data_IF_877398149866
#
_entry.id   IF_877398149866
#
_cell.length_a   1.000
_cell.length_b   1.000
_cell.length_c   1.000
_cell.angle_alpha   90.00
_cell.angle_beta   90.00
_cell.angle_gamma   90.00
#
_symmetry.space_group_name_H-M   'P 1'
#
loop_
_entity.id
_entity.type
_entity.pdbx_description
1 polymer ?
#
# COMPACT_ATOMS: atom_id res chain seq x y z
N UNK A 1 13.53 26.14 5.19
CA UNK A 1 13.24 25.04 4.33
C UNK A 1 11.67 25.10 3.77
N UNK A 2 11.16 24.34 2.33
CA UNK A 2 9.99 25.10 2.23
C UNK A 2 9.19 23.95 3.00
N UNK A 3 7.94 24.39 3.48
CA UNK A 3 6.76 23.38 3.93
C UNK A 3 6.14 22.79 3.14
N UNK A 4 5.77 21.42 3.57
CA UNK A 4 4.80 20.28 2.53
C UNK A 4 4.03 19.68 3.59
N UNK A 5 2.96 19.79 3.09
CA UNK A 5 1.68 18.74 3.51
C UNK A 5 1.57 18.16 3.20
N UNK A 6 2.22 16.78 4.02
CA UNK A 6 1.82 15.50 3.62
C UNK A 6 0.88 14.70 4.32
N UNK A 7 0.09 13.77 3.47
CA UNK A 7 -0.92 13.04 4.45
C UNK A 7 -0.92 11.70 4.07
N UNK A 8 -0.90 10.98 5.20
CA UNK A 8 -0.73 9.31 5.67
C UNK A 8 -1.84 9.31 5.41
N UNK A 9 -2.40 8.47 4.17
CA UNK A 9 -3.91 7.56 4.45
C UNK A 9 -4.44 6.73 5.15
N UNK A 10 -3.94 6.21 5.76
CA UNK A 10 -3.73 5.39 6.98
C UNK A 10 -2.23 5.02 7.39
N UNK A 11 -2.79 4.51 8.93
CA UNK A 11 -1.22 4.35 9.73
C UNK A 11 -1.24 2.43 9.15
N UNK A 12 0.04 2.19 8.45
CA UNK A 12 0.44 0.96 8.08
C UNK A 12 1.56 0.59 7.92
N UNK A 13 2.43 -0.68 8.50
CA UNK A 13 3.50 -1.24 8.70
C UNK A 13 4.35 -1.00 6.67
N UNK A 14 3.70 -1.11 6.15
CA UNK A 14 4.21 -1.28 4.55
C UNK A 14 4.19 0.14 4.33
N UNK A 15 3.81 1.18 5.05
CA UNK A 15 4.54 2.23 4.33
C UNK A 15 5.65 2.91 5.05
N UNK A 16 7.06 1.68 5.56
CA UNK A 16 8.17 2.38 6.33
C UNK A 16 9.34 2.57 5.37
N UNK A 17 8.96 2.49 3.81
CA UNK A 17 9.90 3.72 3.34
C UNK A 17 9.57 5.03 3.60
N UNK A 18 8.31 5.04 3.66
CA UNK A 18 7.94 7.09 4.32
C UNK A 18 8.67 7.33 5.62
N UNK A 19 7.95 6.54 6.57
CA UNK A 19 8.54 6.64 7.78
C UNK A 19 10.22 6.93 7.93
N UNK A 20 10.87 6.06 7.15
CA UNK A 20 12.04 5.68 7.57
C UNK A 20 12.45 7.63 6.84
N UNK A 21 12.37 7.97 5.84
CA UNK A 21 12.74 8.97 4.72
C UNK A 21 12.47 10.35 6.00
N UNK A 22 11.38 10.01 6.69
CA UNK A 22 10.94 11.47 7.72
C UNK A 22 12.04 11.02 8.92
N UNK A 23 12.30 10.09 9.42
CA UNK A 23 13.27 9.69 10.50
C UNK A 23 14.78 9.95 10.33
N UNK A 24 15.08 9.44 9.16
CA UNK A 24 16.62 9.80 8.60
C UNK A 24 16.77 11.06 8.11
N UNK A 25 16.12 12.11 8.31
CA UNK A 25 15.81 13.23 7.62
C UNK A 25 16.40 13.45 6.10
N UNK A 26 15.98 12.83 5.34
CA UNK A 26 15.41 12.65 3.89
C UNK A 26 15.30 13.91 3.64
N UNK A 27 14.06 14.51 4.00
CA UNK A 27 13.18 15.83 3.37
C UNK A 27 14.46 16.93 3.95
N UNK A 28 14.61 16.90 4.95
CA UNK A 28 15.80 17.99 5.53
C UNK A 28 16.90 18.12 4.56
N UNK A 29 17.47 16.76 3.62
CA UNK A 29 18.48 17.03 2.92
C UNK A 29 18.41 17.61 1.87
N UNK A 30 17.39 17.89 1.08
CA UNK A 30 16.39 18.61 0.13
C UNK A 30 15.59 19.86 0.65
N UNK A 31 15.91 20.07 1.48
CA UNK A 31 15.67 21.66 2.22
C UNK A 31 13.73 21.80 2.44
N UNK A 32 13.22 20.61 2.68
CA UNK A 32 11.95 20.40 3.23
C UNK A 32 11.85 19.87 4.38
N UNK A 33 10.50 21.03 4.62
CA UNK A 33 10.27 20.77 5.97
C UNK A 33 8.64 20.00 6.03
N UNK A 34 8.43 18.84 6.27
CA UNK A 34 7.33 17.77 5.82
C UNK A 34 6.90 17.73 7.21
N UNK A 35 5.45 18.16 7.12
CA UNK A 35 4.29 18.32 8.19
C UNK A 35 3.32 16.82 8.09
N UNK A 36 3.59 15.67 8.26
CA UNK A 36 2.84 14.53 8.34
C UNK A 36 1.69 14.78 9.30
N UNK A 37 0.18 14.30 8.32
CA UNK A 37 -0.82 14.81 9.12
C UNK A 37 -1.85 13.59 8.44
N UNK A 38 -3.24 13.29 8.95
CA UNK A 38 -3.98 12.40 8.32
C UNK A 38 -5.36 13.35 7.69
N UNK A 39 -6.00 12.08 6.80
CA UNK A 39 -6.96 13.01 6.19
C UNK A 39 -8.01 13.09 7.04
N UNK A 40 -8.76 14.74 6.59
CA UNK A 40 -9.85 15.31 7.26
C UNK A 40 -11.06 13.95 7.74
N UNK A 41 -11.19 13.13 7.10
CA UNK A 41 -12.18 12.34 7.45
C UNK A 41 -12.12 10.70 6.84
N UNK A 42 -12.72 9.40 6.77
CA UNK A 42 -12.84 8.61 5.91
C UNK A 42 -12.64 8.91 4.19
N UNK A 43 -11.92 8.50 3.40
CA UNK A 43 -11.90 8.66 2.17
C UNK A 43 -11.69 9.89 1.83
N UNK A 44 -11.52 10.96 2.07
CA UNK A 44 -10.92 12.01 1.96
C UNK A 44 -9.73 12.38 1.72
N UNK A 45 -8.56 11.74 1.62
CA UNK A 45 -7.07 11.83 1.32
C UNK A 45 -6.93 12.51 -0.21
N UNK A 46 -7.89 11.96 -1.03
CA UNK A 46 -8.36 12.62 -2.75
C UNK A 46 -8.35 14.58 -2.72
N UNK A 47 -9.76 14.56 -1.74
CA UNK A 47 -10.22 16.05 -1.49
C UNK A 47 -9.47 16.68 -0.72
N UNK A 48 -9.11 16.37 -0.10
CA UNK A 48 -8.37 17.13 1.15
C UNK A 48 -6.91 18.21 0.44
N UNK A 49 -6.05 17.12 -0.78
CA UNK A 49 -5.40 17.96 -1.48
C UNK A 49 -6.23 19.10 -2.62
N UNK A 50 -7.48 19.40 -2.84
CA UNK A 50 -7.96 20.28 -3.76
C UNK A 50 -8.57 21.19 -2.31
N UNK A 51 -9.10 21.07 -1.14
CA UNK A 51 -9.65 21.74 -0.36
C UNK A 51 -8.33 22.60 0.36
N UNK A 52 -7.22 22.11 0.06
CA UNK A 52 -6.10 22.71 0.61
C UNK A 52 -5.35 22.37 1.78
N UNK A 53 -5.95 21.22 1.84
CA UNK A 53 -5.49 20.77 3.61
C UNK A 53 -4.13 19.51 3.67
N UNK A 54 -3.88 19.29 2.61
CA UNK A 54 -2.30 18.33 1.71
C UNK A 54 -2.33 18.96 0.19
N UNK A 55 -0.55 18.94 0.72
CA UNK A 55 0.12 19.33 -1.07
C UNK A 55 0.31 17.88 -1.60
N UNK A 56 0.66 17.25 -0.95
CA UNK A 56 0.94 15.53 -1.34
C UNK A 56 0.58 14.51 -0.87
N UNK A 57 0.10 13.72 -1.32
CA UNK A 57 -0.99 12.07 0.16
C UNK A 57 0.82 11.24 0.02
N UNK A 58 0.33 10.31 0.46
CA UNK A 58 0.82 9.08 0.34
C UNK A 58 -0.57 8.09 0.63
N UNK A 59 -0.38 6.95 -0.87
CA UNK A 59 -1.81 6.23 -0.41
C UNK A 59 -1.67 5.24 -1.76
N UNK A 60 -2.87 4.42 -1.42
CA UNK A 60 -3.23 3.58 -2.68
C UNK A 60 -3.83 4.43 -4.26
N UNK A 61 -2.73 4.24 -5.49
CA UNK A 61 -3.16 4.41 -6.11
C UNK A 61 -4.25 4.53 -6.71
N UNK A 62 -5.07 3.57 -5.81
CA UNK A 62 -6.61 2.89 -5.86
C UNK A 62 -7.67 4.19 -5.61
N UNK A 63 -7.30 5.02 -4.65
CA UNK A 63 -7.76 6.46 -4.58
C UNK A 63 -7.76 7.29 -5.26
N UNK A 64 -6.39 7.66 -6.03
CA UNK A 64 -6.44 8.38 -7.18
C UNK A 64 -7.63 7.74 -8.29
N UNK A 65 -7.39 6.66 -8.82
CA UNK A 65 -8.24 5.82 -9.78
C UNK A 65 -9.37 6.18 -9.68
N UNK A 66 -10.08 6.01 -8.71
CA UNK A 66 -11.44 5.97 -8.21
C UNK A 66 -11.70 7.75 -7.86
N UNK A 67 -10.91 8.72 -8.24
CA UNK A 67 -11.74 10.39 -8.29
C UNK A 67 -11.01 10.02 -9.73
N UNK A 68 -10.27 9.51 -10.42
CA UNK A 68 -9.62 9.67 -12.46
C UNK A 68 -10.83 9.26 -12.97
N UNK A 69 -11.96 7.79 -12.32
CA UNK A 69 -12.97 7.40 -12.81
C UNK A 69 -14.32 8.36 -12.45
N UNK A 70 -14.35 9.49 -12.23
CA UNK A 70 -15.40 10.23 -11.99
C UNK A 70 -15.44 11.55 -13.24
N UNK A 71 -14.45 11.30 -14.28
CA UNK A 71 -13.87 12.02 -15.17
C UNK A 71 -13.57 13.41 -14.76
N UNK A 72 -12.87 13.88 -14.06
CA UNK A 72 -12.64 15.19 -13.55
C UNK A 72 -12.02 16.14 -14.59
N UNK A 73 -12.28 17.40 -14.11
CA UNK A 73 -11.85 18.92 -15.35
C UNK A 73 -10.06 18.04 -15.28
N UNK A 74 -9.69 18.61 -16.46
CA UNK A 74 -8.33 18.67 -16.95
C UNK A 74 -7.28 19.00 -15.46
N UNK A 75 -7.61 20.35 -14.79
CA UNK A 75 -6.75 21.21 -13.66
C UNK A 75 -7.47 20.36 -12.32
N UNK A 76 -8.09 19.35 -12.24
CA UNK A 76 -8.54 18.76 -10.91
C UNK A 76 -8.03 16.86 -10.75
N UNK A 77 -7.39 16.89 -12.00
CA UNK A 77 -6.70 15.32 -11.91
C UNK A 77 -5.65 15.30 -11.12
N UNK A 78 -5.26 13.82 -10.54
CA UNK A 78 -4.66 13.27 -9.49
C UNK A 78 -3.66 12.96 -10.35
N UNK A 79 -2.08 12.81 -10.15
CA UNK A 79 -1.00 12.99 -10.92
C UNK A 79 -0.03 11.66 -9.49
N UNK A 80 -0.11 10.50 -9.76
CA UNK A 80 1.24 9.45 -8.82
C UNK A 80 2.44 10.16 -9.39
N UNK A 81 3.60 10.50 -9.57
CA UNK A 81 4.84 10.34 -8.92
C UNK A 81 6.43 9.68 -8.82
N UNK A 82 5.82 8.98 -7.55
CA UNK A 82 7.07 7.94 -6.94
C UNK A 82 6.15 6.86 -6.17
N UNK A 83 6.94 5.67 -6.75
CA UNK A 83 5.81 4.49 -5.99
C UNK A 83 6.99 3.86 -4.84
N UNK A 84 6.53 3.35 -3.25
CA UNK A 84 7.24 3.00 -2.36
C UNK A 84 7.30 1.06 -2.56
N UNK A 85 5.61 1.20 -2.57
CA UNK A 85 5.26 -0.08 -2.17
C UNK A 85 4.55 -0.48 -3.49
N UNK A 86 5.22 -1.49 -3.83
CA UNK A 86 5.27 -2.31 -5.73
C UNK A 86 4.76 -3.24 -5.72
N UNK A 87 4.27 -4.16 -4.47
CA UNK A 87 3.68 -5.28 -4.71
C UNK A 87 2.50 -4.83 -3.90
N UNK A 88 1.26 -5.84 -3.30
CA UNK A 88 -0.10 -6.21 -2.24
C UNK A 88 0.89 -6.48 -1.14
N UNK A 89 0.44 -6.06 0.26
CA UNK A 89 1.52 -6.02 1.27
C UNK A 89 0.57 -7.20 2.22
N UNK A 90 -0.88 -7.68 1.74
CA UNK A 90 -1.55 -8.66 2.33
C UNK A 90 -1.72 -10.20 1.55
N UNK A 91 -2.10 -10.89 3.09
CA UNK A 91 -1.60 -12.26 2.68
C UNK A 91 -3.13 -13.10 3.34
N UNK A 92 -3.34 -14.33 3.04
CA UNK A 92 -4.20 -15.31 3.44
C UNK A 92 -3.51 -15.90 4.37
N UNK A 93 -4.24 -15.84 5.42
CA UNK A 93 -4.03 -16.43 6.92
C UNK A 93 -4.77 -17.35 7.52
N UNK A 94 -4.90 -18.77 7.43
CA UNK A 94 -5.65 -19.85 7.70
C UNK A 94 -5.31 -20.28 9.30
N UNK A 95 -6.13 -20.60 9.88
CA UNK A 95 -6.54 -21.20 11.08
C UNK A 95 -5.49 -22.76 11.29
N UNK A 96 -4.93 -23.58 9.73
CA UNK A 96 -4.78 -24.38 10.07
C UNK A 96 -3.59 -24.55 8.87
N UNK A 97 -2.54 -25.52 8.88
CA UNK A 97 -1.41 -25.51 7.87
C UNK A 97 -2.23 -25.74 6.44
N UNK A 98 -1.68 -25.14 5.18
CA UNK A 98 -1.53 -25.98 3.84
C UNK A 98 -0.76 -25.36 3.22
N UNK A 99 0.32 -26.41 2.89
CA UNK A 99 1.29 -26.36 2.15
C UNK A 99 0.95 -25.90 0.56
N UNK A 100 0.09 -26.72 0.21
CA UNK A 100 -0.45 -26.59 -1.02
C UNK A 100 -1.64 -26.05 -1.34
N UNK A 101 -1.75 -24.76 -0.85
CA UNK A 101 -3.15 -24.16 -0.94
C UNK A 101 -3.54 -23.68 -2.25
N UNK A 102 -4.53 -23.87 -3.19
CA UNK A 102 -5.23 -23.51 -4.38
C UNK A 102 -6.23 -22.62 -3.82
N UNK A 103 -6.62 -21.66 -5.45
CA UNK A 103 -7.77 -20.65 -4.82
C UNK A 103 -9.27 -21.77 -4.38
N UNK A 104 -9.86 -23.10 -4.98
CA UNK A 104 -10.25 -23.80 -4.49
C UNK A 104 -10.91 -23.73 -3.54
N UNK A 105 -9.51 -24.23 -2.60
CA UNK A 105 -9.76 -24.36 -0.96
C UNK A 105 -11.22 -23.16 -0.77
N UNK A 106 -11.07 -21.94 -1.08
CA UNK A 106 -11.66 -20.96 -0.27
C UNK A 106 -13.29 -21.35 -0.59
N UNK A 107 -13.65 -22.19 -1.55
CA UNK A 107 -14.91 -22.72 -1.48
C UNK A 107 -15.66 -23.33 -0.32
N UNK A 108 -14.89 -23.98 0.81
CA UNK A 108 -15.09 -24.38 1.55
C UNK A 108 -14.35 -23.87 3.11
N UNK A 109 -14.05 -22.83 3.19
CA UNK A 109 -13.84 -21.56 4.07
C UNK A 109 -14.91 -21.05 4.03
N UNK A 110 -14.75 -20.17 5.13
CA UNK A 110 -15.40 -18.68 5.91
C UNK A 110 -14.34 -17.72 5.72
N UNK A 111 -14.09 -16.70 4.99
CA UNK A 111 -13.33 -16.12 4.43
C UNK A 111 -13.86 -14.65 5.24
N UNK A 112 -13.03 -14.05 6.10
CA UNK A 112 -13.13 -12.33 6.64
C UNK A 112 -11.91 -11.84 5.61
N UNK A 113 -12.81 -10.87 5.21
CA UNK A 113 -11.96 -9.68 4.13
C UNK A 113 -12.10 -8.21 5.13
N UNK A 114 -11.06 -7.35 4.61
CA UNK A 114 -11.24 -6.18 5.82
C UNK A 114 -12.11 -5.43 5.35
N UNK A 115 -12.82 -4.25 6.34
CA UNK A 115 -13.48 -3.30 5.86
C UNK A 115 -12.71 -1.85 5.77
N UNK A 116 -11.43 -1.84 5.98
CA UNK A 116 -10.93 -0.80 6.23
C UNK A 116 -10.43 0.15 4.71
N UNK A 117 -10.39 -0.89 3.68
CA UNK A 117 -9.80 -0.90 2.72
C UNK A 117 -10.49 -2.10 1.25
N UNK A 118 -10.50 -0.96 0.40
CA UNK A 118 -11.30 -2.66 -0.40
C UNK A 118 -10.16 -2.82 -1.55
N UNK A 119 -9.12 -2.66 -1.59
CA UNK A 119 -8.05 -2.53 -2.35
C UNK A 119 -7.97 -4.85 -2.23
N UNK A 120 -7.61 -4.71 -0.97
CA UNK A 120 -7.06 -6.29 -1.17
C UNK A 120 -8.19 -7.38 -1.79
N UNK A 121 -9.23 -7.22 -1.20
CA UNK A 121 -10.76 -7.86 -2.12
C UNK A 121 -10.61 -7.75 -3.44
N UNK A 122 -10.68 -6.44 -4.03
CA UNK A 122 -10.92 -6.18 -5.66
C UNK A 122 -9.74 -7.12 -6.25
N UNK A 123 -8.45 -7.40 -5.61
CA UNK A 123 -7.71 -7.96 -6.17
C UNK A 123 -7.17 -9.18 -6.00
N UNK A 124 -8.00 -9.62 -4.70
CA UNK A 124 -8.22 -11.08 -4.73
C UNK A 124 -9.21 -11.97 -5.77
N UNK A 125 -10.43 -10.59 -5.56
CA UNK A 125 -11.27 -11.60 -6.70
C UNK A 125 -11.10 -11.52 -8.40
N UNK A 126 -10.01 -10.75 -8.15
CA UNK A 126 -9.31 -10.83 -9.53
C UNK A 126 -8.30 -12.58 -9.88
N UNK A 127 -7.64 -12.69 -8.58
CA UNK A 127 -6.95 -13.91 -8.99
C UNK A 127 -8.13 -15.09 -8.82
N UNK A 128 -9.15 -14.65 -8.33
CA UNK A 128 -10.17 -15.73 -8.09
C UNK A 128 -10.45 -15.98 -9.77
N UNK A 129 -10.77 -15.24 -10.39
CA UNK A 129 -11.47 -15.29 -11.53
C UNK A 129 -10.22 -15.59 -12.40
N UNK A 130 -9.25 -15.72 -12.08
CA UNK A 130 -8.26 -16.06 -13.40
C UNK A 130 -7.87 -17.59 -13.13
N UNK A 131 -8.29 -18.18 -11.91
CA UNK A 131 -8.37 -19.46 -11.39
C UNK A 131 -9.83 -19.99 -11.83
N UNK A 132 -10.86 -19.38 -12.08
CA UNK A 132 -12.08 -20.14 -13.10
C UNK A 132 -12.84 -20.16 -11.82
N UNK A 133 -12.65 -19.14 -10.60
CA UNK A 133 -13.91 -19.09 -9.61
C UNK A 133 -14.09 -18.13 -9.43
N UNK A 134 -15.59 -17.98 -9.69
CA UNK A 134 -16.36 -16.78 -9.22
C UNK A 134 -16.57 -15.99 -7.94
N UNK A 135 -16.31 -15.19 -7.19
CA UNK A 135 -15.97 -14.36 -6.08
C UNK A 135 -17.04 -14.49 -5.42
N UNK A 136 -18.50 -14.65 -5.80
CA UNK A 136 -20.28 -15.00 -5.30
C UNK A 136 -19.84 -16.00 -4.48
N UNK A 137 -19.37 -17.32 -5.10
CA UNK A 137 -19.30 -18.56 -4.81
C UNK A 137 -18.47 -18.46 -2.63
N UNK A 138 -17.94 -17.59 -3.23
CA UNK A 138 -17.25 -17.29 -1.15
C UNK A 138 -17.45 -17.29 -0.24
N UNK A 139 -18.06 -18.04 0.72
CA UNK A 139 -18.72 -17.81 1.81
C UNK A 139 -17.69 -16.08 2.74
N UNK A 140 -17.96 -14.96 2.61
CA UNK A 140 -17.36 -14.17 2.78
C UNK A 140 -17.82 -13.09 4.34
N UNK A 141 -17.11 -12.97 5.33
CA UNK A 141 -17.73 -11.81 6.16
C UNK A 141 -16.71 -10.75 5.41
N UNK A 142 -17.36 -9.78 5.62
CA UNK A 142 -16.87 -7.74 5.09
C UNK A 142 -17.06 -6.92 5.84
N UNK A 143 -17.52 -6.94 7.17
CA UNK A 143 -18.05 -5.29 8.25
C UNK A 143 -17.20 -5.90 9.57
N UNK A 144 -16.25 -6.24 9.13
CA UNK A 144 -15.09 -6.57 10.34
C UNK A 144 -13.46 -6.03 10.09
N UNK A 145 -13.03 -4.71 11.19
CA UNK A 145 -11.70 -4.56 10.94
C UNK A 145 -10.77 -5.90 10.79
N UNK A 146 -9.43 -5.94 10.73
CA UNK A 146 -8.12 -6.63 10.67
C UNK A 146 -8.10 -7.17 12.60
N UNK A 147 -8.07 -6.18 12.90
CA UNK A 147 -8.28 -6.23 14.33
C UNK A 147 -9.14 -7.64 14.73
N UNK A 148 -10.60 -7.05 14.39
CA UNK A 148 -11.92 -7.97 14.65
C UNK A 148 -11.98 -9.53 13.88
N UNK A 149 -11.11 -9.39 13.00
CA UNK A 149 -10.72 -10.46 11.74
C UNK A 149 -9.65 -11.56 12.46
N UNK A 150 -8.40 -10.90 13.11
CA UNK A 150 -7.62 -11.81 13.63
C UNK A 150 -8.32 -12.23 14.91
N UNK A 151 -9.24 -11.82 15.65
CA UNK A 151 -9.95 -12.26 16.62
C UNK A 151 -10.79 -13.27 16.18
N UNK A 152 -11.72 -13.66 15.36
CA UNK A 152 -12.35 -13.73 15.17
C UNK A 152 -11.81 -15.55 14.36
N UNK A 153 -10.49 -15.18 13.78
CA UNK A 153 -9.35 -16.74 13.49
C UNK A 153 -9.20 -17.32 14.50
N UNK A 154 -8.74 -16.90 15.92
CA UNK A 154 -8.50 -17.03 17.14
C UNK A 154 -9.38 -18.05 17.64
N UNK A 155 -10.80 -17.41 17.30
CA UNK A 155 -11.83 -17.82 18.01
C UNK A 155 -12.43 -19.22 17.40
N UNK A 156 -11.66 -18.83 16.36
CA UNK A 156 -11.83 -20.29 15.16
C UNK A 156 -13.63 -20.12 14.62
N UNK A 157 -13.92 -18.70 14.50
CA UNK A 157 -15.37 -18.22 13.81
C UNK A 157 -15.35 -17.96 12.53
N UNK A 158 -13.89 -18.22 11.86
CA UNK A 158 -13.15 -18.04 10.48
C UNK A 158 -12.36 -19.04 10.36
N UNK A 159 -12.32 -19.49 9.15
CA UNK A 159 -10.98 -20.49 8.95
C UNK A 159 -10.22 -19.96 8.03
N UNK A 160 -10.28 -18.52 7.48
CA UNK A 160 -9.05 -17.78 6.66
C UNK A 160 -9.45 -16.42 6.64
N UNK A 161 -8.31 -15.49 6.90
CA UNK A 161 -8.27 -13.99 7.14
C UNK A 161 -7.26 -13.62 5.80
N UNK A 162 -7.82 -12.07 5.64
CA UNK A 162 -7.58 -11.62 4.44
C UNK A 162 -6.58 -10.53 5.37
N UNK A 163 -5.41 -10.18 5.60
CA UNK A 163 -5.04 -9.10 6.44
C UNK A 163 -3.09 -8.83 5.66
N UNK A 164 -2.95 -7.94 6.29
CA UNK A 164 -1.63 -7.73 6.35
C UNK A 164 -0.55 -7.89 7.63
N UNK A 165 0.55 -7.21 7.55
CA UNK A 165 1.65 -6.96 8.84
C UNK A 165 0.90 -5.89 9.95
N UNK A 166 1.08 -5.85 11.28
CA UNK A 166 1.66 -7.09 11.67
C UNK A 166 0.65 -7.88 12.05
N UNK A 167 -0.40 -8.23 11.91
CA UNK A 167 -1.47 -9.21 12.53
C UNK A 167 -0.70 -10.31 12.09
N UNK A 168 -0.23 -10.38 10.26
CA UNK A 168 0.40 -12.07 9.94
C UNK A 168 1.43 -12.51 10.87
N UNK A 169 2.25 -11.71 11.72
CA UNK A 169 3.29 -12.16 12.37
C UNK A 169 2.90 -12.31 13.62
N UNK A 170 1.98 -11.60 14.23
CA UNK A 170 1.08 -11.74 15.77
C UNK A 170 0.82 -13.04 15.85
N UNK A 171 -0.22 -13.42 14.86
CA UNK A 171 -0.66 -14.67 14.67
C UNK A 171 -0.05 -16.07 14.31
N UNK A 172 1.01 -15.98 13.75
CA UNK A 172 2.46 -16.76 13.58
C UNK A 172 2.74 -16.98 14.88
N UNK A 173 3.17 -15.66 14.98
CA UNK A 173 3.53 -16.21 17.04
C UNK A 173 3.10 -16.68 18.18
N UNK A 174 1.72 -16.83 18.25
CA UNK A 174 1.12 -17.43 18.67
C UNK A 174 0.64 -18.70 18.42
N UNK A 175 1.09 -18.98 17.23
CA UNK A 175 0.74 -20.43 16.66
C UNK A 175 -0.36 -20.87 16.22
N UNK A 176 -1.34 -19.80 16.03
CA UNK A 176 -2.45 -19.86 15.37
C UNK A 176 -2.94 -19.86 14.05
N UNK A 177 -2.20 -18.89 13.40
CA UNK A 177 -2.23 -18.44 12.57
C UNK A 177 -0.68 -19.00 11.45
N UNK A 178 -1.17 -19.64 9.90
CA UNK A 178 -0.77 -19.76 8.77
C UNK A 178 -0.35 -19.26 7.95
N UNK A 179 0.38 -19.08 6.89
CA UNK A 179 0.39 -18.31 6.01
C UNK A 179 0.10 -19.18 4.78
N UNK A 180 -1.16 -19.27 3.83
CA UNK A 180 -1.65 -19.88 2.63
C UNK A 180 -1.40 -19.07 1.41
N UNK A 181 -1.22 -17.98 1.35
CA UNK A 181 -1.06 -17.06 0.04
C UNK A 181 -0.94 -15.92 0.48
N UNK A 182 0.53 -15.52 0.09
CA UNK A 182 0.90 -14.07 0.15
C UNK A 182 0.72 -13.64 -1.11
N UNK A 183 0.25 -12.23 -1.69
CA UNK A 183 -0.58 -11.33 -2.60
C UNK A 183 1.02 -10.52 -3.25
N UNK A 184 1.70 -10.58 -2.99
CA UNK A 184 3.05 -9.91 -3.27
C UNK A 184 3.37 -11.32 -4.82
N UNK A 185 3.17 -12.66 -4.39
CA UNK A 185 3.76 -13.90 -5.07
C UNK A 185 2.77 -13.65 -6.54
N UNK A 186 1.74 -12.48 -6.53
CA UNK A 186 1.44 -12.02 -8.14
C UNK A 186 1.99 -11.36 -8.63
N UNK A 187 3.46 -11.06 -8.11
CA UNK A 187 4.03 -9.90 -9.03
C UNK A 187 4.10 -8.26 -8.73
N UNK A 188 4.63 -7.45 -9.40
CA UNK A 188 4.37 -6.29 -9.48
C UNK A 188 2.62 -5.49 -9.40
N UNK A 189 1.98 -5.10 -8.22
CA UNK A 189 1.05 -4.10 -8.18
C UNK A 189 0.67 -3.47 -7.61
N UNK A 190 0.93 -2.20 -7.85
CA UNK A 190 1.29 -0.94 -7.82
C UNK A 190 0.11 -0.43 -6.38
N UNK A 191 0.92 -0.54 -4.70
CA UNK A 191 0.24 -0.30 -3.94
C UNK A 191 0.05 0.71 -3.15
N UNK A 192 1.45 1.72 -3.53
CA UNK A 192 1.40 2.73 -2.87
C UNK A 192 2.71 3.98 -3.44
N UNK A 193 2.22 5.16 -3.71
CA UNK A 193 2.57 6.24 -4.59
C UNK A 193 2.68 7.27 -3.55
N UNK A 194 3.22 8.25 -3.99
CA UNK A 194 3.24 9.86 -3.81
C UNK A 194 2.41 9.85 -4.36
N UNK A 195 1.01 10.50 -4.60
CA UNK A 195 0.64 11.84 -5.33
C UNK A 195 0.05 12.96 -5.31
N UNK A 196 -0.14 13.89 -6.36
CA UNK A 196 -1.01 15.39 -5.68
C UNK A 196 -1.48 16.01 -7.07
N UNK A 197 -2.30 16.96 -6.62
CA UNK A 197 -3.05 17.52 -8.09
C UNK A 197 -1.95 17.96 -8.56
N UNK A 198 -2.93 17.52 -10.38
CA UNK A 198 -1.70 18.17 -11.35
C UNK A 198 -1.22 19.88 -11.73
N UNK A 199 -2.16 20.32 -10.70
CA UNK A 199 -1.21 22.16 -10.89
C UNK A 199 -0.74 21.84 -10.10
N UNK A 200 -0.29 21.26 -8.91
CA UNK A 200 0.99 21.29 -7.51
C UNK A 200 2.46 20.64 -8.68
N UNK A 201 1.34 19.21 -9.31
CA UNK A 201 2.93 19.28 -9.48
C UNK A 201 3.47 19.76 -11.06
N UNK A 202 2.59 20.67 -11.81
CA UNK A 202 3.56 21.64 -12.63
C UNK A 202 4.01 22.67 -11.90
N UNK A 203 3.76 23.18 -11.01
CA UNK A 203 4.09 24.46 -9.80
C UNK A 203 4.95 23.94 -9.40
N UNK A 204 5.26 22.67 -8.66
CA UNK A 204 6.18 22.64 -7.50
C UNK A 204 7.39 21.35 -7.58
N UNK A 205 7.19 21.36 -9.18
CA UNK A 205 8.12 19.89 -9.66
C UNK A 205 9.37 19.84 -8.66
N UNK A 206 10.48 21.13 -8.49
CA UNK A 206 11.56 20.33 -7.69
C UNK A 206 11.57 20.72 -5.99
N UNK A 207 10.14 20.15 -5.71
CA UNK A 207 9.52 19.98 -4.17
C UNK A 207 8.98 18.59 -4.66
N UNK A 208 8.82 18.10 -5.66
CA UNK A 208 8.41 16.54 -6.10
C UNK A 208 9.66 16.19 -6.36
N UNK A 209 10.81 16.35 -7.33
CA UNK A 209 11.95 15.77 -7.03
C UNK A 209 12.50 15.52 -5.99
N UNK A 210 12.61 16.12 -5.13
CA UNK A 210 13.00 16.38 -3.56
C UNK A 210 12.45 15.46 -2.59
N UNK A 211 11.33 14.81 -2.70
CA UNK A 211 10.67 14.07 -2.23
C UNK A 211 10.92 12.93 -2.40
N UNK A 212 11.16 12.71 -3.81
CA UNK A 212 11.39 11.27 -4.64
C UNK A 212 13.12 11.26 -3.71
N UNK A 213 13.59 11.92 -4.38
CA UNK A 213 15.37 11.58 -3.89
C UNK A 213 15.23 11.75 -2.51
N UNK A 214 14.49 11.83 -1.15
CA UNK A 214 14.64 11.69 0.01
C UNK A 214 13.62 9.77 -0.04
N UNK A 215 12.62 9.66 -1.05
CA UNK A 215 12.29 8.01 -0.80
C UNK A 215 13.29 7.67 -1.68
N UNK A 216 13.60 7.78 -2.49
CA UNK A 216 14.93 6.94 -3.17
C UNK A 216 16.50 6.28 -2.60
N UNK A 217 16.70 7.64 -1.93
CA UNK A 217 17.66 7.35 -0.78
C UNK A 217 17.16 6.25 0.71
N UNK A 218 15.93 6.39 0.91
CA UNK A 218 15.63 5.52 1.51
C UNK A 218 15.55 4.01 1.06
N UNK A 219 15.01 3.55 0.20
CA UNK A 219 14.43 2.90 -0.82
C UNK A 219 15.89 1.91 -0.87
N UNK A 220 17.30 2.83 -1.05
CA UNK A 220 18.43 2.15 -1.17
C UNK A 220 19.09 1.34 0.17
N UNK A 221 18.45 2.47 1.07
CA UNK A 221 19.34 2.14 2.57
C UNK A 221 17.90 0.83 2.99
N UNK A 222 16.98 0.61 2.78
CA UNK A 222 15.99 -0.18 3.12
C UNK A 222 16.28 -1.93 2.68
N UNK A 223 16.57 -1.55 1.62
CA UNK A 223 17.29 -2.71 1.08
C UNK A 223 19.26 -3.29 1.40
N UNK A 224 19.47 -2.49 2.04
CA UNK A 224 21.16 -2.94 2.35
C UNK A 224 20.87 -2.92 4.08
N UNK A 225 20.27 -2.31 4.61
CA UNK A 225 19.86 -2.13 6.19
C UNK A 225 19.35 -4.05 6.43
N UNK A 226 19.98 -3.66 7.68
CA UNK A 226 19.25 -5.37 8.06
C UNK A 226 17.20 -4.78 9.29
N UNK A 227 16.97 -5.76 9.00
CA UNK A 227 15.08 -5.77 9.81
C UNK A 227 15.39 -5.39 10.94
N UNK A 228 16.22 -5.42 11.99
CA UNK A 228 16.21 -5.23 13.25
C UNK A 228 16.46 -3.08 13.00
N UNK A 229 17.51 -2.95 12.14
CA UNK A 229 17.33 -1.28 12.33
C UNK A 229 16.77 -0.98 11.51
N UNK A 230 15.90 -1.26 10.99
CA UNK A 230 14.72 -0.87 10.25
C UNK A 230 13.76 -0.95 10.59
N UNK A 231 13.11 -1.68 11.89
CA UNK A 231 12.63 -1.69 13.01
C UNK A 231 12.77 -0.86 14.12
N UNK A 232 14.00 -0.58 14.27
CA UNK A 232 14.19 0.47 15.35
C UNK A 232 13.91 2.09 14.92
N UNK A 233 14.44 1.69 13.28
CA UNK A 233 14.36 3.55 13.02
C UNK A 233 12.53 4.10 12.69
N UNK A 234 11.65 3.12 12.76
CA UNK A 234 10.24 3.58 12.59
C UNK A 234 9.27 2.91 13.45
N UNK A 235 10.11 2.87 14.61
CA UNK A 235 9.40 1.78 16.20
C UNK A 235 8.12 3.08 16.86
N UNK A 236 8.79 4.34 16.40
CA UNK A 236 8.25 5.60 17.16
C UNK A 236 6.74 5.44 16.71
N UNK A 237 6.21 5.37 15.22
CA UNK A 237 4.72 5.24 14.37
C UNK A 237 4.34 3.86 15.10
N UNK A 238 4.65 2.76 15.79
CA UNK A 238 3.93 2.12 16.32
C UNK A 238 4.35 1.40 17.78
N UNK A 239 4.54 2.64 18.54
CA UNK A 239 5.13 2.32 19.84
C UNK A 239 4.01 1.16 20.88
N UNK A 240 2.76 0.66 19.96
CA UNK A 240 2.45 -0.66 21.08
C UNK A 240 3.02 -1.97 20.20
N UNK A 241 3.73 -1.86 19.57
CA UNK A 241 4.45 -3.44 19.09
C UNK A 241 5.18 -3.38 19.77
N UNK A 242 5.63 -5.22 20.31
CA UNK A 242 6.73 -5.09 20.63
C UNK A 242 8.23 -5.25 19.31
N UNK A 243 9.45 -4.95 19.62
CA UNK A 243 10.51 -5.28 18.91
C UNK A 243 10.78 -6.24 17.98
N UNK A 244 10.10 -7.90 19.06
CA UNK A 244 10.29 -8.54 18.18
C UNK A 244 9.19 -9.08 16.72
N UNK A 245 7.84 -8.42 17.38
CA UNK A 245 6.57 -8.33 16.63
C UNK A 245 7.21 -7.40 15.04
N UNK A 246 8.00 -6.44 14.87
CA UNK A 246 7.78 -5.15 14.91
C UNK A 246 9.22 -5.57 13.57
N UNK A 247 10.68 -6.70 13.93
CA UNK A 247 11.01 -7.16 13.47
C UNK A 247 10.89 -8.25 12.43
N UNK A 248 9.89 -8.92 12.95
CA UNK A 248 9.56 -10.63 12.27
C UNK A 248 8.39 -10.02 11.10
N UNK A 249 7.87 -8.82 11.32
CA UNK A 249 7.04 -7.99 10.35
C UNK A 249 7.63 -7.73 9.00
N UNK A 250 8.99 -6.98 9.68
CA UNK A 250 9.51 -6.17 8.79
C UNK A 250 10.27 -7.45 7.65
N UNK A 251 10.88 -8.30 8.61
CA UNK A 251 11.51 -9.37 7.93
C UNK A 251 10.96 -10.06 6.56
N UNK A 252 9.36 -9.87 6.95
CA UNK A 252 8.52 -10.66 6.46
C UNK A 252 8.23 -10.36 4.88
N UNK A 253 8.11 -8.81 5.16
CA UNK A 253 7.74 -8.03 3.91
C UNK A 253 9.12 -7.95 2.78
N UNK A 254 10.50 -7.79 3.56
CA UNK A 254 11.82 -7.64 3.06
C UNK A 254 11.56 -9.09 2.09
N UNK A 255 11.36 -10.66 2.53
CA UNK A 255 11.20 -11.38 1.83
C UNK A 255 10.11 -11.65 0.80
N UNK A 256 9.33 -10.90 0.78
CA UNK A 256 7.85 -10.49 0.15
C UNK A 256 8.27 -9.62 -1.03
N UNK A 257 9.25 -9.09 -1.19
CA UNK A 257 9.72 -7.94 -1.28
C UNK A 257 8.80 -6.69 -1.78
N UNK A 258 8.06 -6.53 -0.90
CA UNK A 258 6.79 -5.39 -1.04
C UNK A 258 7.17 -4.05 -1.53
N UNK A 259 8.25 -3.29 -0.87
CA UNK A 259 9.14 -2.37 -1.28
C UNK A 259 9.68 -2.15 -2.81
N UNK A 260 9.15 -1.12 -3.38
CA UNK A 260 10.31 -0.67 -4.58
C UNK A 260 11.71 -0.80 -4.23
N UNK A 261 12.22 -1.28 -5.47
CA UNK A 261 14.12 -0.53 -5.35
C UNK A 261 14.26 0.29 -5.73
N UNK A 262 13.48 1.27 -6.24
CA UNK A 262 13.40 2.61 -6.78
C UNK A 262 12.13 3.45 -7.01
N UNK A 263 12.00 4.30 -7.26
CA UNK A 263 11.07 5.33 -6.93
C UNK A 263 10.07 5.02 -8.25
N UNK A 264 10.39 4.28 -9.21
CA UNK A 264 9.71 4.57 -10.56
C UNK A 264 8.29 3.25 -10.30
N UNK A 265 7.29 3.91 -10.66
CA UNK A 265 5.48 3.40 -10.62
C UNK A 265 5.99 2.44 -12.32
N UNK A 266 6.17 1.13 -11.80
CA UNK A 266 6.28 0.07 -12.87
C UNK A 266 4.40 -0.04 -13.17
N UNK A 267 4.48 0.51 -15.08
CA UNK A 267 3.80 0.72 -16.03
C UNK A 267 2.43 -0.54 -15.54
N UNK A 268 3.42 -2.10 -15.86
CA UNK A 268 2.74 -3.29 -15.52
C UNK A 268 1.84 -3.47 -13.99
N UNK A 269 3.01 -2.88 -13.30
CA UNK A 269 1.74 -3.03 -11.67
C UNK A 269 0.84 -2.03 -12.08
N UNK A 270 0.46 -1.19 -12.57
CA UNK A 270 -0.64 -0.04 -12.36
C UNK A 270 -1.78 -0.57 -12.64
N UNK A 271 -1.29 -1.16 -14.15
CA UNK A 271 -2.11 -2.13 -14.74
C UNK A 271 -2.83 -3.07 -14.46
N UNK A 272 -2.05 -3.84 -13.63
CA UNK A 272 -2.41 -4.88 -12.57
C UNK A 272 -3.60 -4.45 -11.95
N UNK A 273 -3.56 -3.68 -10.90
CA UNK A 273 -4.06 -2.66 -10.14
C UNK A 273 -5.69 -2.53 -10.37
N UNK A 274 -5.15 -1.32 -11.53
CA UNK A 274 -6.22 -1.07 -12.49
C UNK A 274 -7.29 -2.36 -12.98
N UNK A 275 -6.50 -3.04 -13.62
CA UNK A 275 -7.41 -4.18 -13.75
C UNK A 275 -8.29 -5.07 -12.57
N UNK A 276 -7.67 -5.68 -11.77
CA UNK A 276 -8.78 -5.37 -10.60
C UNK A 276 -9.40 -4.84 -9.48
N UNK A 277 -9.63 -3.67 -10.28
CA UNK A 277 -10.59 -2.50 -9.62
C UNK A 277 -11.45 -2.43 -10.93
N UNK A 278 -11.43 -2.84 -12.17
CA UNK A 278 -12.54 -2.74 -12.95
C UNK A 278 -13.09 -4.20 -13.36
N UNK A 279 -12.48 -5.37 -12.91
CA UNK A 279 -12.90 -5.99 -13.23
C UNK A 279 -13.94 -6.56 -11.80
N UNK A 280 -13.90 -6.17 -10.20
CA UNK A 280 -14.30 -6.00 -9.50
C UNK A 280 -15.49 -4.82 -9.29
N UNK A 281 -15.82 -4.28 -10.46
CA UNK A 281 -16.58 -3.05 -10.63
C UNK A 281 -16.35 -1.82 -9.64
N UNK A 282 -15.05 -1.53 -8.91
CA UNK A 282 -15.08 -0.49 -8.37
C UNK A 282 -14.63 0.67 -9.20
N UNK A 283 -14.26 0.78 -10.39
CA UNK A 283 -13.95 1.79 -11.14
C UNK A 283 -14.81 1.14 -12.54
N UNK A 284 -14.88 2.21 -13.43
CA UNK A 284 -15.70 1.53 -14.53
C UNK A 284 -14.79 2.28 -15.62
N UNK A 285 -14.07 3.31 -15.69
CA UNK A 285 -13.12 4.01 -16.73
C UNK A 285 -11.96 3.52 -16.66
N UNK A 286 -11.75 3.05 -17.73
CA UNK A 286 -10.44 2.58 -18.22
C UNK A 286 -9.22 3.41 -18.42
N UNK A 287 -8.88 4.41 -17.07
CA UNK A 287 -8.08 5.58 -17.48
C UNK A 287 -6.73 5.01 -17.60
N UNK A 288 -6.37 5.65 -18.74
CA UNK A 288 -4.49 5.54 -19.59
C UNK A 288 -3.70 6.15 -18.29
N UNK A 289 -2.70 4.70 -18.44
CA UNK A 289 -1.29 5.43 -17.62
C UNK A 289 -0.60 6.65 -17.66
N UNK A 290 -0.76 7.36 -18.71
CA UNK A 290 0.08 8.52 -18.84
C UNK A 290 -0.99 9.84 -18.62
N UNK A 291 -2.24 9.22 -18.53
CA UNK A 291 -3.16 10.49 -17.60
C UNK A 291 -2.98 10.17 -15.86
N UNK A 292 -1.98 9.21 -15.32
CA UNK A 292 -2.32 9.02 -13.80
C UNK A 292 -0.86 9.10 -13.18
N UNK A 293 0.11 8.93 -14.29
CA UNK A 293 1.48 9.03 -13.79
C UNK A 293 2.44 9.99 -14.79
N UNK A 294 2.88 10.94 -13.86
CA UNK A 294 4.29 11.06 -14.61
C UNK A 294 5.68 10.61 -14.13
N UNK A 295 6.28 9.79 -14.52
CA UNK A 295 7.39 8.97 -14.93
C UNK A 295 8.64 9.65 -14.99
N UNK A 296 8.37 10.97 -15.52
CA UNK A 296 9.50 11.82 -15.53
C UNK A 296 10.25 12.94 -14.01
N UNK A 297 9.47 12.66 -13.56
CA UNK A 297 9.95 12.79 -12.00
C UNK A 297 10.96 11.78 -10.96
N UNK A 298 10.95 10.56 -11.10
CA UNK A 298 11.50 9.17 -10.72
C UNK A 298 12.55 9.06 -11.93
N UNK A 299 12.56 9.30 -13.18
CA UNK A 299 13.39 9.01 -14.11
C UNK A 299 14.30 9.81 -13.81
N UNK A 300 13.92 11.49 -13.93
CA UNK A 300 15.33 12.42 -13.45
C UNK A 300 16.16 12.47 -12.34
N UNK A 301 15.74 11.80 -11.30
CA UNK A 301 15.96 11.55 -9.77
C UNK A 301 16.99 10.34 -10.22
N UNK A 302 16.78 9.31 -11.01
CA UNK A 302 17.22 7.96 -10.88
C UNK A 302 18.73 8.77 -12.18
N UNK A 303 18.10 9.62 -12.88
CA UNK A 303 19.69 10.33 -13.45
C UNK A 303 20.56 10.67 -13.07
N UNK A 304 20.45 11.13 -12.09
CA UNK A 304 21.30 11.97 -10.95
C UNK A 304 22.33 11.15 -10.05
N UNK A 305 22.47 10.00 -10.82
CA UNK A 305 23.69 8.54 -10.14
C UNK A 305 24.84 8.97 -11.73
#
# INVERSE_FOLDING_TARGET
MKQVRLHESLRALFYTPYYAALERGGHEKEGLDVILSQPSGPNRAASDLFDGYADVTWGGPMRMLQHMNQDPEPDRRLIAFAEAVARDPFVLVGNKPRLDFRFDDLRECRLATVSEVPTPWMCLQEDLRRAGIDPGEIDRVTDKSMSENADALREGKVDVIQVFEPFVQSLINEGVGHVWYAAASRGLTSYTTYYAPISYCRQERDTLLGLTRALYRTQTWLHAASSSEIAATVHKYFPELSAPVLEGAIAHYRKLAVWGRDPRLAKTGFLRLKMALISGDFIKRDTPYEECVDPSIAEAVMAER
#
